data_IF_563612513154
#
_entry.id   IF_563612513154
#
_cell.length_a   1.000
_cell.length_b   1.000
_cell.length_c   1.000
_cell.angle_alpha   90.00
_cell.angle_beta   90.00
_cell.angle_gamma   90.00
#
_symmetry.space_group_name_H-M   'P 1'
#
loop_
_entity.id
_entity.type
_entity.pdbx_description
1 polymer ?
#
# COMPACT_ATOMS: atom_id res chain seq x y z
N UNK A 1 -16.22 -17.64 10.51
CA UNK A 1 -14.93 -17.16 11.14
C UNK A 1 -14.48 -17.62 12.26
N UNK A 2 -13.26 -18.53 12.45
CA UNK A 2 -13.01 -18.47 13.91
C UNK A 2 -12.26 -17.40 14.66
N UNK A 3 -12.68 -16.88 15.38
CA UNK A 3 -12.69 -15.94 16.08
C UNK A 3 -11.68 -16.86 17.48
N UNK A 4 -10.27 -16.01 16.77
CA UNK A 4 -8.97 -16.43 18.23
C UNK A 4 -9.66 -16.28 19.50
N UNK A 5 -9.83 -16.32 20.33
CA UNK A 5 -9.83 -16.00 21.73
C UNK A 5 -8.45 -16.31 22.42
N UNK A 6 -7.53 -15.61 21.99
CA UNK A 6 -6.01 -15.80 22.42
C UNK A 6 -5.44 -14.42 22.69
N UNK A 7 -4.24 -14.15 23.57
CA UNK A 7 -3.50 -13.27 23.81
C UNK A 7 -3.10 -12.73 22.36
N UNK A 8 -3.37 -11.41 22.26
CA UNK A 8 -3.21 -10.50 21.24
C UNK A 8 -1.03 -10.57 21.28
N UNK A 9 -0.59 -11.43 20.30
CA UNK A 9 0.71 -10.97 19.96
C UNK A 9 0.81 -10.36 18.82
N UNK A 10 1.63 -8.97 19.45
CA UNK A 10 1.54 -7.91 19.21
C UNK A 10 3.23 -7.85 18.26
N UNK A 11 3.74 -8.72 18.89
CA UNK A 11 5.45 -8.58 18.23
C UNK A 11 5.17 -9.35 16.52
N UNK A 12 4.80 -9.94 16.05
CA UNK A 12 4.60 -10.50 14.48
C UNK A 12 3.26 -9.92 13.87
N UNK A 13 3.56 -10.30 12.57
CA UNK A 13 2.27 -10.39 12.05
C UNK A 13 0.94 -11.37 12.53
N UNK A 14 0.12 -12.02 11.76
CA UNK A 14 -0.59 -12.83 11.60
C UNK A 14 -0.50 -13.87 10.44
N UNK A 15 0.18 -15.23 10.72
CA UNK A 15 0.75 -15.92 9.59
C UNK A 15 -0.82 -16.70 8.81
N UNK A 16 -1.67 -17.04 9.53
CA UNK A 16 -2.69 -17.52 9.10
C UNK A 16 -2.83 -17.04 7.18
N UNK A 17 -3.11 -18.24 6.51
CA UNK A 17 -3.32 -17.53 5.10
C UNK A 17 -2.24 -17.32 4.52
N UNK A 18 -0.74 -17.69 5.23
CA UNK A 18 0.73 -16.91 4.39
C UNK A 18 0.94 -17.77 3.27
N UNK A 19 0.23 -19.06 3.09
CA UNK A 19 0.44 -19.97 1.83
C UNK A 19 -0.23 -19.42 0.41
N UNK A 20 -1.12 -18.43 0.54
CA UNK A 20 -1.66 -17.67 -0.79
C UNK A 20 -1.31 -16.24 -0.63
N UNK A 21 -0.26 -16.07 -0.09
CA UNK A 21 0.27 -14.49 0.23
C UNK A 21 1.73 -14.50 -0.67
N UNK A 22 2.79 -15.93 -0.52
CA UNK A 22 4.13 -15.88 -0.82
C UNK A 22 3.86 -16.72 -1.70
N UNK A 23 5.29 -17.05 -2.17
CA UNK A 23 5.57 -18.25 -2.76
C UNK A 23 6.52 -18.81 -1.78
N UNK A 24 6.85 -19.98 -2.15
CA UNK A 24 7.27 -20.44 -1.14
C UNK A 24 8.94 -20.96 -1.04
N UNK A 25 9.43 -20.28 -2.47
CA UNK A 25 10.95 -19.61 -2.34
C UNK A 25 11.23 -18.58 -1.91
N UNK A 26 9.92 -17.30 -1.72
CA UNK A 26 10.16 -16.29 -1.01
C UNK A 26 10.09 -16.40 0.52
N UNK A 27 9.24 -17.25 0.93
CA UNK A 27 9.39 -18.00 2.21
C UNK A 27 10.38 -18.53 2.73
N UNK A 28 11.16 -19.26 1.95
CA UNK A 28 12.51 -20.32 2.41
C UNK A 28 13.57 -19.14 2.41
N UNK A 29 13.54 -18.20 1.79
CA UNK A 29 14.65 -16.79 1.79
C UNK A 29 14.37 -16.19 2.60
N UNK A 30 13.19 -15.52 3.06
CA UNK A 30 12.73 -15.35 4.21
C UNK A 30 12.99 -15.37 5.95
N UNK A 31 12.66 -16.74 5.84
CA UNK A 31 12.90 -17.35 7.28
C UNK A 31 14.46 -17.67 7.26
N UNK A 32 15.57 -18.00 6.20
CA UNK A 32 16.70 -18.20 6.34
C UNK A 32 17.42 -16.54 7.04
N UNK A 33 17.04 -16.04 5.81
CA UNK A 33 17.81 -14.18 6.50
C UNK A 33 16.67 -13.06 6.28
N UNK A 34 15.76 -12.67 7.26
CA UNK A 34 14.60 -11.93 6.80
C UNK A 34 15.55 -10.56 6.70
N UNK A 35 16.86 -10.12 7.01
CA UNK A 35 17.42 -8.66 7.11
C UNK A 35 17.92 -8.09 5.43
N UNK A 36 18.54 -9.38 4.51
CA UNK A 36 18.64 -8.95 3.29
C UNK A 36 18.33 -9.01 2.56
N UNK A 37 16.39 -9.13 2.41
CA UNK A 37 15.53 -8.60 2.29
C UNK A 37 15.16 -7.76 2.43
N UNK A 38 15.25 -7.16 4.03
CA UNK A 38 14.02 -5.90 4.18
C UNK A 38 15.19 -5.93 5.63
N UNK A 39 16.10 -4.57 5.49
CA UNK A 39 17.25 -4.33 6.34
C UNK A 39 16.85 -4.22 8.27
N UNK A 40 15.47 -3.52 7.91
CA UNK A 40 14.51 -2.95 8.97
C UNK A 40 13.86 -4.03 9.64
N UNK A 41 14.02 -4.96 9.52
CA UNK A 41 12.47 -5.65 9.97
C UNK A 41 12.98 -5.91 11.47
N UNK A 42 12.23 -6.02 12.01
CA UNK A 42 11.93 -6.59 13.34
C UNK A 42 11.95 -8.23 13.75
N UNK A 43 11.83 -9.24 12.36
CA UNK A 43 12.13 -10.43 12.66
C UNK A 43 13.62 -10.87 12.79
N UNK A 44 13.99 -11.90 13.86
CA UNK A 44 15.04 -12.16 13.97
C UNK A 44 15.84 -13.05 12.92
N UNK A 45 16.99 -13.15 12.78
CA UNK A 45 17.86 -14.44 12.19
C UNK A 45 17.51 -15.44 13.17
N UNK A 46 17.21 -16.58 13.17
CA UNK A 46 17.19 -17.10 13.73
C UNK A 46 18.24 -18.57 13.06
N UNK A 47 18.98 -18.31 12.46
CA UNK A 47 20.03 -19.18 11.78
C UNK A 47 18.91 -20.50 11.55
N UNK A 48 18.29 -20.91 10.85
CA UNK A 48 18.16 -21.93 10.80
C UNK A 48 18.71 -22.47 9.88
N UNK A 49 18.85 -24.31 9.85
CA UNK A 49 19.86 -25.02 8.78
C UNK A 49 18.91 -25.15 7.80
N UNK A 50 18.84 -25.72 5.84
CA UNK A 50 18.16 -25.54 5.08
C UNK A 50 17.15 -26.71 5.21
N UNK A 51 17.36 -27.39 5.90
CA UNK A 51 15.96 -28.74 6.75
C UNK A 51 15.47 -27.58 7.04
N UNK A 52 15.49 -26.98 8.78
CA UNK A 52 14.34 -26.79 9.24
C UNK A 52 13.68 -25.58 8.58
N UNK A 53 14.54 -24.58 7.68
CA UNK A 53 13.74 -23.84 6.87
C UNK A 53 12.89 -24.52 6.08
N UNK A 54 13.06 -25.40 5.44
CA UNK A 54 12.01 -26.17 4.13
C UNK A 54 11.41 -26.43 5.12
N UNK A 55 11.16 -27.20 6.38
CA UNK A 55 10.10 -27.84 6.95
C UNK A 55 9.28 -26.83 7.28
N UNK A 56 9.47 -25.45 7.96
CA UNK A 56 8.83 -24.56 8.26
C UNK A 56 7.82 -23.79 7.12
N UNK A 57 8.75 -23.65 5.97
CA UNK A 57 8.53 -23.02 4.82
C UNK A 57 7.05 -24.16 4.17
N UNK A 58 7.59 -25.59 4.04
CA UNK A 58 6.34 -26.63 3.91
C UNK A 58 4.77 -26.22 4.64
N UNK A 59 5.26 -26.36 6.45
CA UNK A 59 4.09 -25.97 7.05
C UNK A 59 3.15 -24.51 6.76
N UNK A 60 4.43 -23.81 6.98
CA UNK A 60 3.24 -22.69 6.65
C UNK A 60 2.93 -21.97 5.27
N UNK A 61 3.32 -22.80 4.08
CA UNK A 61 2.61 -22.76 2.91
C UNK A 61 1.69 -23.46 2.65
N UNK A 62 1.65 -24.41 3.48
CA UNK A 62 0.10 -24.97 3.37
C UNK A 62 -0.97 -24.86 4.08
N UNK A 63 -1.19 -23.80 4.84
CA UNK A 63 -1.81 -22.58 5.40
C UNK A 63 -2.26 -22.29 4.38
N UNK A 64 -3.51 -22.09 3.60
CA UNK A 64 -4.01 -21.91 2.70
C UNK A 64 -5.20 -20.97 2.94
N UNK A 65 -5.73 -19.50 2.16
CA UNK A 65 -6.80 -18.99 1.87
C UNK A 65 -7.59 -19.41 0.79
N UNK A 66 -8.32 -20.52 0.89
CA UNK A 66 -9.14 -21.12 -0.09
C UNK A 66 -10.10 -19.79 -0.73
N UNK A 67 -10.93 -19.38 -0.01
CA UNK A 67 -11.38 -18.38 -0.59
C UNK A 67 -10.83 -16.81 -1.34
N UNK A 68 -9.25 -16.77 -0.98
CA UNK A 68 -8.94 -15.55 -1.55
C UNK A 68 -7.98 -16.34 -2.97
N UNK A 69 -7.67 -17.36 -2.54
CA UNK A 69 -7.45 -17.96 -4.05
C UNK A 69 -8.11 -18.06 -4.83
N UNK A 70 -9.78 -18.32 -4.89
CA UNK A 70 -10.60 -18.61 -6.33
C UNK A 70 -11.01 -17.10 -6.36
N UNK A 71 -10.28 -16.05 -5.67
CA UNK A 71 -10.31 -14.76 -6.45
C UNK A 71 -9.73 -14.57 -7.93
N UNK A 72 -10.69 -14.49 -9.11
CA UNK A 72 -10.41 -13.80 -10.07
C UNK A 72 -9.99 -12.72 -10.39
N UNK A 73 -8.35 -11.79 -10.49
CA UNK A 73 -8.62 -10.00 -10.88
C UNK A 73 -9.47 -10.75 -12.11
N UNK A 74 -10.40 -9.26 -12.41
CA UNK A 74 -10.89 -9.48 -13.73
C UNK A 74 -9.74 -8.80 -14.91
N UNK A 75 -10.36 -9.35 -15.82
CA UNK A 75 -9.74 -8.59 -17.05
C UNK A 75 -10.16 -7.19 -17.84
N UNK A 76 -8.74 -6.38 -17.63
CA UNK A 76 -9.38 -5.30 -17.92
C UNK A 76 -9.90 -5.20 -19.82
N UNK A 77 -11.60 -4.11 -19.25
CA UNK A 77 -11.69 -4.21 -20.79
C UNK A 77 -11.14 -3.09 -21.71
N UNK A 78 -11.02 -3.50 -22.81
CA UNK A 78 -10.03 -2.93 -23.69
C UNK A 78 -10.24 -1.61 -24.00
N UNK A 79 -11.74 -1.07 -24.17
CA UNK A 79 -12.10 0.09 -24.66
C UNK A 79 -12.04 1.32 -23.47
N UNK A 80 -12.69 0.36 -22.20
CA UNK A 80 -11.83 1.16 -21.20
C UNK A 80 -10.85 1.74 -21.02
N UNK A 81 -9.78 0.71 -21.38
CA UNK A 81 -8.15 0.87 -20.58
C UNK A 81 -7.99 2.27 -22.14
N UNK A 82 -8.42 2.24 -23.24
CA UNK A 82 -8.06 3.17 -24.23
C UNK A 82 -8.38 4.33 -24.09
N UNK A 83 -9.69 4.21 -23.98
CA UNK A 83 -10.65 5.99 -23.42
C UNK A 83 -9.30 6.32 -21.91
N UNK A 84 -9.74 5.57 -21.04
CA UNK A 84 -8.91 6.55 -20.17
C UNK A 84 -6.89 6.63 -20.15
N UNK A 85 -6.12 5.76 -21.32
CA UNK A 85 -4.94 5.89 -21.64
C UNK A 85 -5.17 7.55 -22.66
N UNK A 86 -6.11 7.26 -23.51
CA UNK A 86 -6.25 8.94 -23.95
C UNK A 86 -6.58 10.08 -23.68
N UNK A 87 -7.20 9.47 -22.25
CA UNK A 87 -7.71 10.44 -21.80
C UNK A 87 -6.76 11.08 -20.92
N UNK A 88 -5.59 10.38 -20.26
CA UNK A 88 -4.59 10.61 -19.44
C UNK A 88 -3.74 11.45 -20.56
N UNK A 89 -3.29 11.13 -21.19
CA UNK A 89 -2.28 11.55 -22.60
C UNK A 89 -2.58 12.87 -22.72
N UNK A 90 -4.02 13.22 -23.39
CA UNK A 90 -4.51 14.37 -23.64
C UNK A 90 -4.58 15.57 -22.27
N UNK A 91 -4.44 14.97 -21.15
CA UNK A 91 -4.25 15.78 -19.62
C UNK A 91 -2.56 16.86 -19.95
N UNK A 92 -1.81 16.04 -20.59
CA UNK A 92 -0.46 16.98 -20.37
C UNK A 92 0.01 16.76 -22.31
N UNK A 93 -0.71 16.57 -23.05
CA UNK A 93 -0.07 16.68 -24.75
C UNK A 93 -1.21 17.08 -25.36
N UNK A 94 -0.71 18.08 -26.63
CA UNK A 94 -1.57 18.07 -27.66
C UNK A 94 -2.43 16.90 -28.17
N UNK A 95 -3.86 16.97 -28.47
CA UNK A 95 -4.57 16.01 -28.81
C UNK A 95 -3.99 14.82 -30.17
N UNK A 96 -3.27 15.66 -31.38
CA UNK A 96 -2.63 14.76 -32.26
C UNK A 96 -1.85 13.59 -32.04
N UNK A 97 -0.42 13.99 -30.77
CA UNK A 97 0.53 13.45 -30.22
C UNK A 97 -0.01 12.24 -29.03
N UNK A 98 -1.44 12.48 -28.48
CA UNK A 98 -1.71 11.88 -27.09
C UNK A 98 -2.81 10.94 -27.89
N UNK A 99 -3.38 10.99 -29.29
CA UNK A 99 -3.73 10.11 -30.42
C UNK A 99 -2.33 8.90 -30.96
N UNK A 100 -1.61 9.64 -31.48
CA UNK A 100 -0.64 8.69 -31.76
C UNK A 100 -0.08 8.35 -31.10
N UNK A 101 0.86 8.78 -29.86
CA UNK A 101 1.28 8.21 -28.53
C UNK A 101 0.07 6.53 -28.34
N UNK A 102 -0.88 6.80 -27.64
CA UNK A 102 -1.80 5.60 -27.67
C UNK A 102 -2.17 4.45 -28.10
N UNK A 103 -2.12 4.80 -29.88
CA UNK A 103 -2.15 3.90 -30.63
C UNK A 103 -0.98 3.11 -30.95
N UNK A 104 0.00 2.80 -30.52
CA UNK A 104 1.25 2.79 -30.54
C UNK A 104 1.68 1.69 -29.30
N UNK A 105 1.08 2.11 -27.91
CA UNK A 105 1.14 1.11 -27.29
C UNK A 105 0.16 0.04 -27.65
N UNK A 106 1.17 -1.28 -26.64
CA UNK A 106 1.10 -2.69 -26.12
C UNK A 106 -0.58 -2.57 -25.17
N UNK A 107 -1.09 -3.53 -24.84
CA UNK A 107 -1.83 -3.72 -23.80
C UNK A 107 -1.06 -3.63 -22.39
N UNK A 108 -0.14 -3.99 -22.35
CA UNK A 108 1.05 -3.63 -21.40
C UNK A 108 0.86 -2.52 -21.24
N UNK A 109 1.74 -1.97 -21.94
CA UNK A 109 1.99 -0.97 -21.49
C UNK A 109 1.15 0.16 -21.11
N UNK A 110 -0.23 0.66 -21.66
CA UNK A 110 -1.62 0.86 -21.74
C UNK A 110 -1.57 1.11 -20.01
N UNK A 111 -1.95 -0.30 -19.82
CA UNK A 111 -2.28 -0.67 -17.85
C UNK A 111 -0.95 -0.59 -17.09
N UNK A 112 0.56 -0.56 -17.67
CA UNK A 112 1.75 -0.11 -16.57
C UNK A 112 1.52 1.45 -16.74
N UNK A 113 0.86 2.46 -17.42
CA UNK A 113 0.64 3.67 -17.93
C UNK A 113 -0.59 3.99 -16.66
N UNK A 114 -1.43 3.39 -16.87
CA UNK A 114 -2.80 4.31 -16.11
C UNK A 114 -2.66 3.67 -14.96
N UNK A 115 -1.81 2.61 -14.47
CA UNK A 115 -1.55 1.60 -12.96
C UNK A 115 -0.79 3.10 -12.11
N UNK A 116 0.43 3.77 -13.19
CA UNK A 116 1.53 4.44 -12.54
C UNK A 116 0.30 5.60 -12.10
N UNK A 117 -0.78 5.82 -12.90
CA UNK A 117 -1.51 7.24 -13.51
C UNK A 117 -2.46 7.16 -11.83
N UNK A 118 -3.22 6.22 -11.74
CA UNK A 118 -4.06 5.64 -10.35
C UNK A 118 -2.96 5.57 -9.17
N UNK A 119 -1.61 5.53 -9.32
CA UNK A 119 -1.06 5.37 -7.87
C UNK A 119 -1.35 6.77 -7.43
N UNK A 120 -0.68 7.68 -8.57
CA UNK A 120 -0.27 9.25 -7.93
C UNK A 120 -1.94 9.91 -7.81
N UNK A 121 -3.61 9.16 -8.62
CA UNK A 121 -4.19 9.83 -7.89
C UNK A 121 -5.08 9.02 -6.82
N UNK A 122 -4.81 8.19 -6.98
CA UNK A 122 -5.28 7.40 -5.31
C UNK A 122 -4.63 7.60 -4.04
N UNK A 123 -3.47 8.34 -4.57
CA UNK A 123 -1.85 8.40 -3.36
C UNK A 123 -1.70 7.26 -2.34
N UNK A 124 -1.55 6.76 -3.33
CA UNK A 124 -0.79 4.89 -2.11
C UNK A 124 0.35 5.45 -1.94
N UNK A 125 1.23 5.91 -2.86
CA UNK A 125 2.66 6.30 -2.09
C UNK A 125 2.52 7.13 -0.73
N UNK A 126 1.39 7.99 -0.78
CA UNK A 126 1.55 8.64 0.79
C UNK A 126 1.41 7.48 1.65
N UNK A 127 0.90 6.27 1.89
CA UNK A 127 1.75 5.30 2.93
C UNK A 127 2.35 4.18 2.41
N UNK A 128 2.63 4.11 1.49
CA UNK A 128 3.31 3.03 0.91
C UNK A 128 4.53 2.94 -0.11
N UNK A 129 5.67 3.02 0.13
CA UNK A 129 6.82 2.80 -0.53
C UNK A 129 6.68 1.70 -1.64
N UNK A 130 6.67 2.55 -2.77
CA UNK A 130 6.43 2.32 -4.15
C UNK A 130 7.84 2.48 -4.79
N UNK A 131 8.25 1.89 -5.93
CA UNK A 131 9.35 2.06 -6.43
C UNK A 131 9.07 3.21 -7.69
N UNK A 132 9.79 4.38 -7.77
CA UNK A 132 9.47 5.39 -9.06
C UNK A 132 8.81 6.33 -8.36
N UNK A 133 8.01 6.07 -6.60
CA UNK A 133 7.24 6.92 -6.24
C UNK A 133 8.40 7.70 -4.99
N UNK A 134 9.16 7.41 -4.60
CA UNK A 134 10.28 7.82 -3.61
C UNK A 134 10.38 9.31 -3.01
N UNK A 135 10.66 10.63 -4.16
CA UNK A 135 10.52 11.24 -4.37
C UNK A 135 9.33 12.27 -4.31
N UNK A 136 8.39 11.34 -4.39
CA UNK A 136 6.91 12.10 -4.38
C UNK A 136 6.25 12.59 -2.98
N UNK A 137 5.72 13.91 -3.34
CA UNK A 137 5.94 14.94 -1.96
C UNK A 137 4.45 14.38 -1.05
N UNK A 138 4.52 13.62 0.20
CA UNK A 138 3.63 13.09 0.71
C UNK A 138 2.23 14.14 0.46
N UNK A 139 1.11 13.56 0.94
CA UNK A 139 -0.46 13.89 0.55
C UNK A 139 -0.58 14.71 1.66
N UNK A 140 -0.26 14.49 2.95
CA UNK A 140 -0.94 14.69 3.96
C UNK A 140 0.62 15.74 4.50
N UNK A 141 0.43 16.90 5.74
CA UNK A 141 1.19 17.30 6.25
C UNK A 141 1.85 16.39 7.42
N UNK A 142 3.26 16.40 7.87
CA UNK A 142 3.87 15.19 8.68
C UNK A 142 3.17 16.27 10.45
N UNK A 143 2.70 15.00 10.65
CA UNK A 143 1.47 15.10 12.50
C UNK A 143 2.52 14.52 13.40
N UNK A 144 3.70 14.06 13.44
CA UNK A 144 4.08 13.33 14.69
C UNK A 144 4.15 14.60 16.08
N UNK A 145 4.51 15.71 15.65
CA UNK A 145 4.35 16.63 16.07
C UNK A 145 3.60 17.77 16.48
N UNK A 146 2.46 17.30 15.92
CA UNK A 146 1.01 17.91 16.23
C UNK A 146 0.27 18.25 17.53
N UNK A 147 0.27 17.55 18.42
CA UNK A 147 0.10 17.17 19.84
C UNK A 147 1.07 18.30 20.71
N UNK A 148 2.26 18.53 20.27
CA UNK A 148 3.47 19.23 21.18
C UNK A 148 3.19 21.20 20.36
N UNK A 149 2.55 21.62 19.52
CA UNK A 149 2.33 22.34 18.79
C UNK A 149 1.17 23.28 19.58
N UNK A 150 2.03 24.80 19.76
CA UNK A 150 0.97 25.79 20.44
C UNK A 150 -0.12 26.41 19.98
N UNK A 151 -0.91 26.72 20.69
CA UNK A 151 -2.30 26.59 19.95
C UNK A 151 -2.55 27.63 19.40
N UNK A 152 -1.53 28.77 19.59
CA UNK A 152 -1.80 30.01 18.13
C UNK A 152 -1.45 29.42 17.04
N UNK A 153 -0.94 28.40 16.80
CA UNK A 153 -0.05 27.97 15.76
C UNK A 153 -1.04 26.79 14.59
N UNK A 154 -2.56 26.63 15.81
CA UNK A 154 -3.81 25.78 15.26
C UNK A 154 -4.75 26.76 14.37
N UNK A 155 -5.12 26.63 13.07
CA UNK A 155 -6.01 27.69 12.40
C UNK A 155 -7.51 27.15 12.15
N UNK A 156 -7.98 28.04 13.52
CA UNK A 156 -9.50 27.75 13.76
C UNK A 156 -10.48 28.17 12.85
N UNK A 157 -10.38 28.79 11.69
CA UNK A 157 -10.88 29.72 10.98
C UNK A 157 -11.87 30.42 11.18
N UNK A 158 -13.54 29.97 10.44
CA UNK A 158 -14.51 30.84 10.99
C UNK A 158 -15.33 30.13 12.43
N UNK A 159 -14.22 28.79 12.72
CA UNK A 159 -15.12 28.09 13.80
C UNK A 159 -15.29 28.83 15.18
N UNK A 160 -16.38 29.50 15.39
CA UNK A 160 -16.78 30.42 16.61
C UNK A 160 -17.11 29.03 18.01
N UNK A 161 -17.64 28.13 17.69
CA UNK A 161 -18.53 27.22 18.35
C UNK A 161 -17.69 26.65 19.44
N UNK A 162 -16.35 26.68 19.23
CA UNK A 162 -15.53 25.09 19.88
C UNK A 162 -14.51 26.22 20.57
N UNK A 163 -14.23 25.76 21.56
CA UNK A 163 -13.30 26.32 22.60
C UNK A 163 -11.80 26.30 21.78
N UNK A 164 -10.92 27.40 21.84
CA UNK A 164 -9.58 27.05 21.49
C UNK A 164 -8.49 26.71 22.01
N UNK A 165 -8.84 24.99 22.13
CA UNK A 165 -7.64 24.10 22.21
C UNK A 165 -7.12 23.18 21.56
N UNK A 166 -6.45 22.87 21.61
CA UNK A 166 -5.77 21.81 20.71
C UNK A 166 -6.47 20.34 20.61
N UNK A 167 -7.41 19.98 22.14
CA UNK A 167 -8.54 19.06 21.73
C UNK A 167 -9.31 19.09 21.24
N UNK A 168 -10.29 20.39 20.83
CA UNK A 168 -11.52 20.94 20.37
C UNK A 168 -11.00 21.08 18.98
N UNK A 169 -10.02 21.53 18.51
CA UNK A 169 -9.34 21.42 17.22
C UNK A 169 -9.01 20.49 16.62
N UNK A 170 -8.25 19.16 17.10
CA UNK A 170 -8.39 17.95 16.52
C UNK A 170 -9.60 17.56 16.89
N UNK A 171 -10.48 17.32 17.47
CA UNK A 171 -12.16 16.67 17.47
C UNK A 171 -12.58 17.56 16.92
N UNK A 172 -12.57 18.33 16.09
CA UNK A 172 -13.79 18.86 14.95
C UNK A 172 -12.74 18.90 13.83
N UNK A 173 -11.84 18.64 13.57
CA UNK A 173 -10.96 18.30 12.49
C UNK A 173 -11.46 16.83 12.05
N UNK A 174 -11.32 15.98 12.89
CA UNK A 174 -11.71 14.76 12.69
C UNK A 174 -13.32 14.41 12.65
N UNK A 175 -14.18 14.50 12.56
CA UNK A 175 -15.84 15.24 13.04
C UNK A 175 -15.86 15.51 11.76
N UNK A 176 -15.28 17.16 11.21
CA UNK A 176 -15.75 17.61 9.88
C UNK A 176 -14.92 18.43 9.56
N UNK A 177 -14.20 17.12 8.61
CA UNK A 177 -12.35 17.83 7.74
C UNK A 177 -12.63 18.50 6.85
#
# INVERSE_FOLDING_TARGET
>A
PTTFKGLTKLQGPNLIGMGSKVSPEWLFKWLKKPHEYMASTRMPDLRLSDSDARDLTAYLYDNKNYDFDQLEVPEADDDVLDELTLDWLMKMNPEKYARDKASKMSKDEKLSFIGEKSIRHYGCFGCHNIDGFMDAKPIGVEITYEGSKPVEKFDFGLFHDIDHTIYDWIENKLRTP
#
